data_IF_460411636101
#
_entry.id   IF_460411636101
#
_cell.length_a   1.000
_cell.length_b   1.000
_cell.length_c   1.000
_cell.angle_alpha   90.00
_cell.angle_beta   90.00
_cell.angle_gamma   90.00
#
_symmetry.space_group_name_H-M   'P 1'
#
loop_
_entity.id
_entity.type
_entity.pdbx_description
1 polymer ?
#
# COMPACT_ATOMS: atom_id res chain seq x y z
N UNK A 1 10.95 -32.69 -23.50
CA UNK A 1 11.19 -31.51 -22.94
C UNK A 1 12.80 -31.32 -21.86
N UNK A 2 13.24 -30.04 -22.14
CA UNK A 2 14.36 -30.46 -21.29
C UNK A 2 14.10 -29.24 -19.65
N UNK A 3 14.82 -30.12 -18.54
CA UNK A 3 14.48 -30.18 -16.82
C UNK A 3 14.23 -28.38 -17.34
N UNK A 4 15.12 -27.47 -17.65
CA UNK A 4 15.22 -26.49 -17.09
C UNK A 4 13.60 -25.00 -18.15
N UNK A 5 13.10 -26.11 -18.93
CA UNK A 5 11.82 -25.80 -19.81
C UNK A 5 10.32 -25.97 -18.42
N UNK A 6 10.58 -27.47 -18.35
CA UNK A 6 9.64 -28.24 -17.34
C UNK A 6 10.07 -27.00 -15.76
N UNK A 7 11.12 -26.89 -15.46
CA UNK A 7 11.22 -26.27 -14.04
C UNK A 7 10.10 -24.60 -14.24
N UNK A 8 10.93 -24.16 -15.45
CA UNK A 8 10.60 -22.75 -15.73
C UNK A 8 8.37 -22.85 -16.19
N UNK A 9 7.99 -23.86 -16.95
CA UNK A 9 6.45 -23.74 -16.95
C UNK A 9 6.03 -24.05 -15.99
N UNK A 10 6.94 -25.29 -15.12
CA UNK A 10 5.96 -25.19 -12.95
C UNK A 10 6.10 -24.11 -12.60
N UNK A 11 6.90 -23.39 -12.32
CA UNK A 11 7.18 -21.87 -11.77
C UNK A 11 6.56 -20.80 -12.70
N UNK A 12 5.75 -21.01 -13.34
CA UNK A 12 4.74 -20.00 -14.44
C UNK A 12 3.04 -20.90 -14.41
N UNK A 13 2.77 -21.23 -13.24
CA UNK A 13 1.61 -21.62 -13.08
C UNK A 13 1.48 -22.78 -14.49
N UNK A 14 2.03 -23.44 -15.01
CA UNK A 14 2.01 -24.10 -16.29
C UNK A 14 1.94 -23.52 -17.42
N UNK A 15 1.55 -21.90 -17.87
CA UNK A 15 1.46 -21.06 -18.66
C UNK A 15 3.07 -20.16 -18.94
N UNK A 16 3.24 -20.48 -20.50
CA UNK A 16 4.57 -19.73 -20.98
C UNK A 16 3.91 -19.27 -22.29
N UNK A 17 4.91 -18.51 -22.65
CA UNK A 17 4.74 -17.51 -24.03
C UNK A 17 5.66 -17.98 -25.29
N UNK A 18 5.56 -17.85 -26.13
CA UNK A 18 6.34 -18.15 -27.25
C UNK A 18 7.79 -17.74 -27.26
N UNK A 19 8.22 -16.36 -26.52
CA UNK A 19 9.18 -15.94 -26.23
C UNK A 19 10.03 -16.61 -25.01
N UNK A 20 9.54 -17.51 -24.27
CA UNK A 20 10.10 -18.15 -23.28
C UNK A 20 10.25 -19.52 -23.55
N UNK A 21 9.58 -20.00 -24.46
CA UNK A 21 9.79 -21.13 -25.46
C UNK A 21 10.97 -21.24 -26.04
N UNK A 22 10.99 -20.10 -26.88
CA UNK A 22 12.25 -19.54 -27.74
C UNK A 22 13.70 -19.96 -26.72
N UNK A 23 13.40 -19.20 -26.14
CA UNK A 23 14.74 -18.93 -24.69
C UNK A 23 15.32 -20.00 -23.99
N UNK A 24 14.10 -20.78 -24.36
CA UNK A 24 14.26 -22.56 -23.98
C UNK A 24 14.60 -23.49 -24.90
N UNK A 25 14.95 -22.72 -25.60
CA UNK A 25 15.65 -23.64 -27.01
C UNK A 25 14.29 -24.47 -27.62
N UNK A 26 12.91 -24.22 -27.37
CA UNK A 26 12.09 -25.06 -28.49
C UNK A 26 12.07 -24.17 -29.86
N UNK A 27 12.35 -24.81 -30.66
CA UNK A 27 11.93 -23.88 -32.36
C UNK A 27 10.78 -23.82 -32.53
N UNK A 28 10.19 -23.11 -33.76
CA UNK A 28 8.66 -22.80 -33.97
C UNK A 28 8.22 -24.50 -34.38
N UNK A 29 8.73 -25.24 -35.05
CA UNK A 29 8.67 -26.54 -35.25
C UNK A 29 8.01 -27.43 -33.90
N UNK A 30 9.09 -27.03 -33.20
CA UNK A 30 9.06 -27.71 -31.94
C UNK A 30 7.60 -27.26 -30.87
N UNK A 31 7.05 -25.61 -31.25
CA UNK A 31 6.15 -25.85 -30.61
C UNK A 31 5.09 -26.34 -31.79
N UNK A 32 4.82 -25.76 -32.67
CA UNK A 32 3.70 -26.60 -33.26
C UNK A 32 3.28 -28.00 -33.11
N UNK A 33 4.54 -28.39 -33.11
CA UNK A 33 4.42 -30.19 -32.95
C UNK A 33 3.77 -30.54 -31.44
N UNK A 34 3.90 -29.52 -30.48
CA UNK A 34 3.30 -29.85 -28.94
C UNK A 34 2.19 -29.74 -28.93
N UNK A 35 1.77 -28.51 -29.63
CA UNK A 35 0.15 -28.34 -30.00
C UNK A 35 -0.46 -29.35 -30.50
N UNK A 36 -0.19 -29.72 -31.48
CA UNK A 36 -0.85 -31.12 -32.63
C UNK A 36 -1.01 -32.22 -32.14
N UNK A 37 0.23 -32.40 -31.09
CA UNK A 37 0.14 -33.90 -30.66
C UNK A 37 -1.12 -33.26 -29.43
N UNK A 38 -1.21 -32.60 -28.38
CA UNK A 38 -1.88 -32.40 -27.54
C UNK A 38 -1.05 -31.90 -26.47
N UNK A 39 0.20 -32.04 -26.51
CA UNK A 39 0.91 -31.97 -24.87
C UNK A 39 0.85 -30.23 -24.48
N UNK A 40 0.32 -29.18 -25.50
CA UNK A 40 0.48 -27.84 -25.06
C UNK A 40 -0.91 -27.20 -25.86
N UNK A 41 -1.28 -26.12 -25.07
CA UNK A 41 -2.85 -25.93 -25.50
C UNK A 41 -2.42 -24.05 -25.64
N UNK A 42 -3.00 -24.19 -26.78
CA UNK A 42 -2.27 -22.68 -27.22
C UNK A 42 -3.92 -21.73 -27.30
N UNK A 43 -3.37 -21.04 -25.83
CA UNK A 43 -4.40 -20.30 -25.39
C UNK A 43 -4.97 -18.82 -26.38
N UNK A 44 -4.38 -18.02 -26.42
CA UNK A 44 -3.91 -17.07 -27.47
C UNK A 44 -2.82 -16.80 -28.62
N UNK A 45 -2.75 -16.37 -29.25
CA UNK A 45 -1.27 -15.63 -30.24
C UNK A 45 -0.25 -15.38 -29.55
N UNK A 46 0.69 -16.71 -29.21
CA UNK A 46 2.06 -16.52 -28.33
C UNK A 46 2.08 -16.94 -26.90
N UNK A 47 0.67 -17.41 -26.69
CA UNK A 47 0.39 -17.66 -25.16
C UNK A 47 -0.11 -19.35 -25.00
N UNK A 48 0.85 -20.04 -24.36
CA UNK A 48 0.09 -21.83 -24.27
C UNK A 48 -0.13 -21.63 -22.71
N UNK A 49 -0.86 -22.62 -22.71
CA UNK A 49 -0.31 -24.01 -21.07
C UNK A 49 -0.16 -25.06 -21.64
N UNK A 50 0.30 -25.99 -20.84
CA UNK A 50 0.33 -27.11 -20.46
C UNK A 50 -0.79 -28.26 -20.14
N UNK A 51 -0.90 -29.08 -21.42
CA UNK A 51 -2.41 -30.13 -21.64
C UNK A 51 -3.09 -30.71 -20.27
N UNK A 52 -1.68 -31.33 -19.49
CA UNK A 52 -1.70 -31.93 -18.38
C UNK A 52 -2.08 -31.42 -17.18
N UNK A 53 -2.68 -30.20 -16.86
CA UNK A 53 -3.30 -29.47 -15.91
C UNK A 53 -4.11 -28.70 -15.96
N UNK A 54 -4.96 -28.99 -14.59
CA UNK A 54 -6.50 -28.12 -15.12
C UNK A 54 -5.89 -26.85 -14.72
N UNK A 55 -7.02 -25.97 -15.33
CA UNK A 55 -7.19 -24.76 -14.93
C UNK A 55 -7.65 -24.27 -13.50
N UNK A 56 -6.49 -24.01 -12.67
CA UNK A 56 -6.33 -23.36 -11.18
C UNK A 56 -6.73 -21.79 -11.36
N UNK A 57 -7.01 -21.15 -10.49
CA UNK A 57 -6.99 -20.01 -10.24
C UNK A 57 -5.92 -19.25 -9.92
N UNK A 58 -4.70 -19.65 -9.77
CA UNK A 58 -2.85 -18.87 -10.30
C UNK A 58 -3.00 -19.10 -11.86
N UNK A 59 -3.10 -19.96 -12.65
CA UNK A 59 -3.71 -19.86 -13.77
C UNK A 59 -4.39 -18.94 -14.58
N UNK A 60 -5.42 -18.74 -14.37
CA UNK A 60 -6.80 -18.44 -14.47
C UNK A 60 -6.15 -16.38 -14.51
N UNK A 61 -5.56 -16.32 -13.02
CA UNK A 61 -5.01 -14.40 -13.28
C UNK A 61 -3.74 -14.39 -13.69
N UNK A 62 -2.52 -15.71 -14.55
CA UNK A 62 -1.61 -15.29 -15.00
C UNK A 62 -2.08 -15.21 -16.73
N UNK A 63 -3.17 -16.16 -17.08
CA UNK A 63 -3.76 -15.44 -18.58
C UNK A 63 -4.52 -14.49 -18.18
N UNK A 64 -4.85 -14.09 -17.59
CA UNK A 64 -5.77 -12.78 -17.79
C UNK A 64 -4.72 -11.57 -17.87
N UNK A 65 -3.62 -11.62 -17.65
CA UNK A 65 -2.99 -10.54 -17.84
C UNK A 65 -2.16 -11.02 -19.06
N UNK A 66 -1.79 -12.17 -19.71
CA UNK A 66 -0.77 -12.57 -20.72
C UNK A 66 -1.60 -12.59 -22.29
N UNK A 67 -3.14 -12.78 -21.95
CA UNK A 67 -4.32 -12.75 -22.85
C UNK A 67 -4.48 -11.41 -23.13
N UNK A 68 -4.28 -10.46 -22.20
CA UNK A 68 -4.71 -8.68 -22.31
C UNK A 68 -3.50 -8.22 -23.21
N UNK A 69 -2.21 -8.72 -23.16
CA UNK A 69 -1.65 -8.51 -23.73
C UNK A 69 0.04 -7.56 -23.26
N UNK A 70 1.01 -7.14 -24.10
CA UNK A 70 2.23 -6.32 -23.29
C UNK A 70 1.41 -5.21 -22.45
N UNK A 71 2.61 -5.46 -21.62
CA UNK A 71 2.18 -3.62 -20.47
C UNK A 71 0.98 -3.80 -19.84
N UNK A 72 0.28 -5.06 -19.78
CA UNK A 72 -0.85 -5.50 -19.15
C UNK A 72 -0.48 -6.35 -17.57
N UNK A 73 -0.90 -5.42 -16.64
CA UNK A 73 -0.24 -5.68 -14.89
C UNK A 73 -1.63 -6.80 -14.55
N UNK A 74 -2.04 -7.85 -13.24
CA UNK A 74 -3.00 -7.68 -12.46
C UNK A 74 -3.07 -6.74 -11.47
N UNK A 75 -3.94 -6.14 -11.33
CA UNK A 75 -4.49 -5.39 -10.70
C UNK A 75 -5.61 -5.39 -9.48
N UNK A 76 -5.61 -4.63 -8.90
CA UNK A 76 -7.28 -4.83 -7.86
C UNK A 76 -7.67 -5.54 -6.93
N UNK A 77 -7.82 -6.44 -6.80
CA UNK A 77 -8.56 -7.71 -6.00
C UNK A 77 -7.87 -8.55 -6.53
N UNK A 78 -7.29 -8.80 -7.78
CA UNK A 78 -6.88 -9.95 -7.99
C UNK A 78 -5.46 -10.25 -7.71
N UNK A 79 -4.42 -8.56 -8.04
CA UNK A 79 -3.91 -8.31 -7.11
C UNK A 79 -3.24 -8.55 -5.54
N UNK A 80 -4.10 -8.05 -5.10
CA UNK A 80 -4.91 -8.26 -3.36
C UNK A 80 -4.40 -9.83 -3.33
N UNK A 81 -5.13 -10.53 -3.84
CA UNK A 81 -5.17 -12.31 -3.89
C UNK A 81 -3.87 -12.84 -4.22
N UNK A 82 -2.98 -11.91 -5.03
CA UNK A 82 -1.49 -12.28 -5.39
C UNK A 82 -0.50 -12.21 -4.74
N UNK A 83 -0.73 -11.02 -4.20
CA UNK A 83 0.27 -10.33 -3.37
C UNK A 83 0.00 -11.44 -1.81
N UNK A 84 -0.80 -11.93 -1.33
CA UNK A 84 -1.57 -12.79 0.00
C UNK A 84 -1.77 -11.54 1.24
N UNK A 85 -2.33 -10.49 0.27
CA UNK A 85 -3.03 -10.16 1.02
C UNK A 85 -4.64 -10.10 1.86
N UNK A 86 -4.73 -10.81 0.70
CA UNK A 86 -6.60 -11.56 0.88
C UNK A 86 -6.32 -13.10 0.26
N UNK A 87 -7.28 -13.43 1.25
CA UNK A 87 -7.45 -15.39 0.59
C UNK A 87 -8.53 -15.82 -0.22
N UNK A 88 -9.52 -14.95 -0.44
CA UNK A 88 -10.86 -15.14 -1.53
C UNK A 88 -10.28 -14.59 -2.67
N UNK A 89 -10.03 -15.96 -3.45
CA UNK A 89 -10.21 -15.68 -4.83
C UNK A 89 -11.12 -14.59 -5.50
N UNK A 90 -10.87 -13.75 -6.42
CA UNK A 90 -11.97 -12.85 -7.01
C UNK A 90 -12.42 -13.67 -8.05
N UNK A 91 -13.73 -13.68 -8.43
CA UNK A 91 -14.46 -14.21 -9.39
C UNK A 91 -14.06 -13.54 -10.68
N UNK A 92 -13.30 -12.37 -11.30
CA UNK A 92 -13.30 -12.11 -12.19
C UNK A 92 -11.63 -10.93 -12.03
N UNK A 93 -10.93 -11.56 -12.79
CA UNK A 93 -9.53 -10.62 -12.81
C UNK A 93 -9.71 -9.91 -13.35
N UNK A 94 -8.89 -8.73 -12.62
CA UNK A 94 -8.88 -7.37 -13.14
C UNK A 94 -7.44 -7.04 -13.49
N UNK A 95 -7.34 -6.48 -14.61
CA UNK A 95 -6.03 -6.71 -15.31
C UNK A 95 -5.95 -4.74 -15.76
N UNK A 96 -4.82 -4.00 -15.78
CA UNK A 96 -4.80 -2.33 -15.86
C UNK A 96 -3.72 -2.98 -17.07
N UNK A 97 -4.12 -2.54 -18.09
CA UNK A 97 -3.41 -2.01 -19.61
C UNK A 97 -3.17 -0.69 -19.92
N UNK A 98 -2.36 -0.23 -20.54
CA UNK A 98 -2.02 1.12 -21.23
C UNK A 98 -3.40 1.12 -22.19
N UNK A 99 -3.45 2.50 -22.57
CA UNK A 99 -4.49 3.04 -23.86
C UNK A 99 -3.63 2.88 -25.22
N UNK A 100 -4.29 1.54 -25.66
CA UNK A 100 -3.72 1.23 -26.94
C UNK A 100 -4.71 0.71 -28.38
N UNK A 101 -4.28 0.69 -29.36
CA UNK A 101 -5.28 0.42 -30.49
C UNK A 101 -5.65 -1.22 -30.21
N UNK A 102 -7.29 -1.45 -29.67
CA UNK A 102 -8.04 -2.52 -29.87
C UNK A 102 -7.18 -3.99 -29.62
N UNK A 103 -6.45 -4.10 -28.22
CA UNK A 103 -6.54 -5.82 -28.10
C UNK A 103 -8.16 -6.57 -28.39
N UNK A 104 -7.83 -7.76 -28.39
CA UNK A 104 -9.02 -8.55 -28.29
C UNK A 104 -9.51 -8.65 -27.11
N UNK A 105 -10.84 -8.75 -26.88
CA UNK A 105 -11.71 -8.52 -25.45
C UNK A 105 -11.02 -10.00 -25.51
N UNK A 106 -11.04 -10.08 -23.83
CA UNK A 106 -10.78 -11.15 -23.02
C UNK A 106 -11.71 -11.64 -22.07
N UNK A 107 -12.74 -12.43 -22.49
CA UNK A 107 -13.63 -13.21 -21.90
C UNK A 107 -13.46 -13.51 -20.40
N UNK A 108 -14.35 -13.29 -19.35
CA UNK A 108 -14.44 -13.14 -18.08
C UNK A 108 -12.66 -12.38 -17.34
N UNK A 109 -12.73 -11.25 -18.44
CA UNK A 109 -11.66 -10.58 -17.84
C UNK A 109 -11.91 -9.13 -17.75
N UNK A 110 -12.01 -8.33 -16.37
CA UNK A 110 -12.31 -6.43 -16.63
C UNK A 110 -11.06 -6.42 -16.24
N UNK A 111 -10.81 -5.82 -17.49
CA UNK A 111 -9.52 -4.40 -18.32
C UNK A 111 -10.09 -2.83 -17.83
N UNK A 112 -9.14 -2.36 -16.56
CA UNK A 112 -8.87 -0.85 -16.46
C UNK A 112 -7.96 -0.62 -17.59
N UNK A 113 -7.84 0.49 -18.57
CA UNK A 113 -7.32 1.08 -19.26
C UNK A 113 -6.57 2.41 -18.52
N UNK A 114 -5.73 2.13 -18.09
CA UNK A 114 -4.68 3.40 -17.84
C UNK A 114 -3.64 2.89 -17.58
N UNK A 115 -2.16 3.65 -17.90
CA UNK A 115 -0.97 4.01 -17.92
C UNK A 115 -0.28 3.87 -16.42
N UNK A 116 0.00 2.91 -15.97
CA UNK A 116 0.76 2.88 -14.99
C UNK A 116 1.86 2.57 -14.91
N UNK A 117 3.00 3.54 -14.04
CA UNK A 117 4.60 4.21 -14.08
C UNK A 117 5.39 2.61 -13.92
N UNK A 118 5.79 2.50 -14.10
CA UNK A 118 6.86 1.36 -13.81
C UNK A 118 7.55 1.02 -12.80
N UNK A 119 7.26 2.47 -11.89
CA UNK A 119 7.70 2.17 -10.15
C UNK A 119 6.43 1.79 -9.77
N UNK A 120 5.64 1.71 -9.91
CA UNK A 120 3.91 1.21 -9.38
C UNK A 120 3.68 -0.33 -9.58
N UNK A 121 4.82 -0.68 -10.48
CA UNK A 121 4.41 -1.99 -10.99
C UNK A 121 5.74 -2.85 -10.46
N UNK A 122 5.37 -4.18 -10.11
CA UNK A 122 6.26 -5.07 -9.85
C UNK A 122 6.18 -6.60 -10.39
N UNK A 123 6.88 -7.58 -9.99
CA UNK A 123 7.08 -8.61 -10.26
C UNK A 123 6.94 -9.70 -9.18
N UNK A 124 5.36 -10.62 -8.89
CA UNK A 124 5.46 -11.64 -8.01
C UNK A 124 5.36 -12.98 -8.52
N UNK A 125 5.96 -14.25 -8.47
CA UNK A 125 6.31 -15.22 -9.11
C UNK A 125 5.98 -15.20 -10.98
N UNK A 126 6.80 -14.15 -11.23
CA UNK A 126 7.07 -14.18 -12.50
C UNK A 126 6.04 -13.74 -13.06
N UNK A 127 5.18 -12.97 -12.52
CA UNK A 127 3.49 -12.41 -13.35
C UNK A 127 3.66 -10.86 -12.82
N UNK A 128 3.96 -10.05 -14.02
CA UNK A 128 3.45 -8.51 -13.98
C UNK A 128 2.27 -8.21 -13.27
N UNK A 129 2.59 -7.62 -12.37
CA UNK A 129 1.25 -7.01 -10.75
C UNK A 129 1.27 -5.25 -10.65
N UNK A 130 0.34 -4.68 -9.95
CA UNK A 130 0.75 -3.65 -9.29
C UNK A 130 1.04 -3.42 -8.15
N UNK A 131 2.37 -2.42 -7.58
CA UNK A 131 2.96 -2.68 -6.81
C UNK A 131 2.30 -2.49 -5.57
N UNK A 132 2.32 -3.11 -4.28
CA UNK A 132 1.99 -3.43 -2.87
C UNK A 132 0.90 -2.32 -2.84
N UNK A 133 1.52 -0.88 -2.52
CA UNK A 133 1.08 -0.08 -2.25
C UNK A 133 -0.36 0.29 -3.20
N UNK A 134 -0.07 0.05 -4.39
CA UNK A 134 -1.26 0.77 -5.43
C UNK A 134 -2.13 -0.50 -5.37
N UNK A 135 -1.70 -1.63 -5.35
CA UNK A 135 -2.78 -2.67 -4.80
C UNK A 135 -3.67 -2.55 -3.64
N UNK A 136 -2.54 -2.06 -2.30
CA UNK A 136 -3.89 -1.71 -1.40
C UNK A 136 -4.98 -0.76 -2.01
N UNK A 137 -4.71 0.09 -2.28
CA UNK A 137 -5.73 1.72 -2.69
C UNK A 137 -6.77 0.35 -3.21
N UNK A 138 -6.26 0.18 -4.57
CA UNK A 138 -7.19 0.10 -5.39
C UNK A 138 -8.43 -0.92 -4.79
N UNK A 139 -7.93 -2.15 -4.53
CA UNK A 139 -8.53 -3.36 -3.55
C UNK A 139 -9.24 -3.44 -2.87
N UNK A 140 -8.36 -1.85 -1.89
CA UNK A 140 -9.88 -1.28 -0.71
C UNK A 140 -10.92 -0.81 -1.18
N UNK A 141 -10.93 -0.07 -2.69
CA UNK A 141 -11.76 0.33 -3.27
C UNK A 141 -13.06 -0.90 -3.92
N UNK A 142 -12.38 -1.78 -3.76
CA UNK A 142 -13.69 -3.15 -4.67
C UNK A 142 -14.23 -4.05 -3.27
N UNK A 143 -13.22 -4.23 -2.32
CA UNK A 143 -13.40 -5.23 -1.30
C UNK A 143 -13.62 -4.36 0.28
N UNK A 144 -13.74 -3.01 0.19
CA UNK A 144 -13.91 -2.43 0.90
C UNK A 144 -12.00 -1.73 2.15
N UNK A 145 -12.71 -1.36 3.11
CA UNK A 145 -11.23 -0.51 4.13
C UNK A 145 -10.47 -1.61 4.83
N UNK A 146 -11.30 -2.45 4.78
CA UNK A 146 -10.37 -4.01 5.82
C UNK A 146 -8.91 -4.27 4.96
N UNK A 147 -9.34 -3.71 3.75
CA UNK A 147 -7.55 -4.45 3.27
C UNK A 147 -6.62 -3.45 3.58
N UNK A 148 -7.10 -2.34 3.15
CA UNK A 148 -6.23 -0.92 3.92
C UNK A 148 -5.63 -0.99 5.52
N UNK A 149 -6.56 -1.24 5.95
CA UNK A 149 -6.83 -1.90 7.49
C UNK A 149 -5.56 -2.63 7.78
N UNK A 150 -5.98 -3.87 7.53
CA UNK A 150 -4.96 -5.26 7.62
C UNK A 150 -4.03 -5.17 6.98
N UNK A 151 -3.64 -4.09 6.13
CA UNK A 151 -2.06 -4.10 5.31
C UNK A 151 -1.11 -3.40 5.81
N UNK A 152 -1.78 -2.09 7.01
CA UNK A 152 -0.98 -1.28 7.95
C UNK A 152 -1.25 -2.12 9.42
N UNK A 153 -2.13 -2.50 9.49
CA UNK A 153 -1.59 -3.20 10.97
C UNK A 153 -0.75 -4.07 10.59
N UNK A 154 -0.76 -5.16 9.73
CA UNK A 154 0.42 -5.83 9.78
C UNK A 154 1.42 -5.59 9.04
N UNK A 155 2.36 -3.75 9.21
CA UNK A 155 3.02 -3.34 8.45
C UNK A 155 3.43 -3.50 7.06
N UNK A 156 2.68 -4.51 6.49
CA UNK A 156 3.10 -4.45 4.86
C UNK A 156 3.35 -3.08 4.02
N UNK A 157 2.30 -1.96 4.40
CA UNK A 157 2.40 -0.42 4.00
C UNK A 157 2.62 0.43 5.32
N UNK A 158 2.76 1.97 4.71
CA UNK A 158 2.59 2.40 5.35
C UNK A 158 1.94 3.63 5.37
N UNK A 159 1.35 4.24 5.86
CA UNK A 159 0.06 5.51 5.69
C UNK A 159 0.70 6.45 4.33
N UNK A 160 2.04 6.77 4.98
CA UNK A 160 2.95 7.68 4.28
C UNK A 160 3.12 7.13 2.51
N UNK A 161 3.30 6.04 2.70
CA UNK A 161 3.90 5.15 1.46
C UNK A 161 2.37 5.21 0.18
N UNK A 162 1.01 4.75 0.62
CA UNK A 162 0.54 4.84 0.16
C UNK A 162 -0.20 6.06 -0.12
N UNK A 163 -0.03 7.36 0.66
CA UNK A 163 -0.07 8.59 0.53
C UNK A 163 0.81 9.32 -0.85
N UNK A 164 2.02 8.82 -0.74
CA UNK A 164 3.01 9.09 -1.82
C UNK A 164 2.48 8.32 -3.49
N UNK A 165 1.86 6.94 -2.96
CA UNK A 165 1.29 6.58 -4.43
C UNK A 165 -0.36 6.90 -4.99
N UNK A 166 -0.82 7.20 -3.69
CA UNK A 166 -2.10 7.98 -4.10
C UNK A 166 -2.29 9.47 -5.05
N UNK A 167 -1.37 10.18 -4.86
CA UNK A 167 -1.32 11.35 -5.09
C UNK A 167 -0.41 11.09 -6.99
N UNK A 168 0.51 10.20 -6.95
CA UNK A 168 1.22 9.87 -8.34
C UNK A 168 0.33 9.51 -8.88
N UNK A 169 -0.92 8.51 -8.65
CA UNK A 169 -1.91 7.94 -9.47
C UNK A 169 -3.29 8.51 -9.77
N UNK A 170 -3.41 9.69 -9.34
CA UNK A 170 -4.55 10.83 -9.00
C UNK A 170 -5.24 10.94 -10.34
N UNK A 171 -6.23 11.35 -9.80
CA UNK A 171 -7.22 11.02 -11.62
C UNK A 171 -7.61 9.84 -12.04
N UNK A 172 -7.32 9.22 -11.38
CA UNK A 172 -7.52 7.65 -12.02
C UNK A 172 -9.32 7.18 -11.42
N UNK A 173 -9.39 5.82 -12.35
CA UNK A 173 -11.28 5.23 -11.65
C UNK A 173 -10.67 4.91 -10.04
N UNK A 174 -11.38 5.14 -9.13
CA UNK A 174 -11.02 4.70 -7.37
C UNK A 174 -10.66 5.53 -7.05
N UNK A 175 -9.72 6.69 -7.16
CA UNK A 175 -8.92 7.35 -6.94
C UNK A 175 -9.87 8.60 -5.77
N UNK A 176 -10.47 8.81 -6.16
CA UNK A 176 -11.41 9.79 -4.86
C UNK A 176 -11.60 9.04 -3.53
N UNK A 177 -12.29 7.76 -4.18
CA UNK A 177 -12.86 6.99 -2.77
C UNK A 177 -11.44 6.12 -2.15
N UNK A 178 -10.44 5.96 -2.71
CA UNK A 178 -9.32 5.43 -1.76
C UNK A 178 -8.68 6.41 -1.38
N UNK A 179 -8.41 8.09 -1.71
CA UNK A 179 -7.82 8.96 -0.87
C UNK A 179 -9.19 9.18 0.49
N UNK A 180 -10.15 9.06 0.18
CA UNK A 180 -11.17 9.22 1.18
C UNK A 180 -10.64 8.60 2.53
N UNK A 181 -11.05 7.06 1.85
CA UNK A 181 -10.20 6.07 2.81
C UNK A 181 -9.02 6.40 3.58
N UNK A 182 -8.27 7.07 2.84
CA UNK A 182 -6.89 7.11 3.52
C UNK A 182 -7.13 7.74 4.45
N UNK A 183 -7.95 9.28 4.48
CA UNK A 183 -7.92 10.80 4.86
C UNK A 183 -8.76 10.36 6.38
N UNK A 184 -9.80 9.23 5.97
CA UNK A 184 -10.39 8.66 7.47
C UNK A 184 -9.59 7.93 8.21
N UNK A 185 -9.16 7.38 8.00
CA UNK A 185 -8.18 6.44 8.66
C UNK A 185 -6.98 7.12 9.09
N UNK A 186 -6.31 8.35 8.67
CA UNK A 186 -5.31 9.05 9.12
C UNK A 186 -6.15 10.23 10.18
N UNK A 187 -7.43 10.48 10.13
CA UNK A 187 -8.14 11.22 11.12
C UNK A 187 -8.88 10.36 12.36
N UNK A 188 -8.79 9.26 11.55
CA UNK A 188 -9.43 8.25 12.82
C UNK A 188 -8.39 7.77 13.99
N UNK A 189 -7.26 7.67 13.29
CA UNK A 189 -5.41 7.39 13.95
C UNK A 189 -5.30 8.35 14.76
N UNK A 190 -5.49 9.53 14.66
CA UNK A 190 -4.67 10.91 14.80
C UNK A 190 -6.06 10.99 16.00
N UNK A 191 -7.16 10.97 16.26
CA UNK A 191 -8.27 11.20 17.35
C UNK A 191 -8.34 10.18 18.29
N UNK A 192 -7.88 8.69 18.19
CA UNK A 192 -7.58 7.71 18.94
C UNK A 192 -6.18 7.91 19.19
N UNK A 193 -5.16 8.78 18.96
CA UNK A 193 -3.84 8.58 19.50
C UNK A 193 -4.29 10.05 20.50
N UNK A 194 -4.76 10.93 20.19
CA UNK A 194 -5.32 12.26 21.25
C UNK A 194 -6.04 11.01 22.38
N UNK A 195 -6.30 9.95 21.91
CA UNK A 195 -7.83 9.63 23.31
C UNK A 195 -6.91 8.98 24.48
N UNK A 196 -6.02 8.10 23.62
CA UNK A 196 -5.02 6.88 24.27
C UNK A 196 -3.82 8.24 25.43
N UNK A 197 -3.00 9.06 24.81
CA UNK A 197 -2.66 9.96 25.35
C UNK A 197 -3.05 10.76 26.40
N UNK A 198 -4.41 11.44 26.19
CA UNK A 198 -5.08 12.02 27.63
C UNK A 198 -5.37 11.14 28.49
N UNK A 199 -5.43 9.49 28.30
CA UNK A 199 -6.19 8.35 29.43
C UNK A 199 -4.18 7.99 29.85
N UNK A 200 -3.61 8.55 29.36
CA UNK A 200 -1.69 8.10 29.78
C UNK A 200 -2.04 9.14 30.74
N UNK A 201 -2.06 10.34 30.45
CA UNK A 201 -1.98 11.45 31.39
C UNK A 201 -2.56 11.45 32.91
N UNK A 202 -3.67 11.23 32.56
CA UNK A 202 -4.75 10.96 33.74
C UNK A 202 -4.44 10.08 34.31
N UNK A 203 -3.72 8.90 34.00
CA UNK A 203 -3.40 7.55 34.68
C UNK A 203 -2.07 7.74 35.44
N UNK A 204 -1.37 8.70 35.18
CA UNK A 204 0.11 8.71 35.16
C UNK A 204 0.05 10.02 36.76
N UNK A 205 -1.09 10.22 36.72
CA UNK A 205 -1.04 11.14 37.95
C UNK A 205 -0.22 12.87 37.81
N UNK A 206 -0.18 13.05 35.81
CA UNK A 206 -0.01 14.42 35.60
C UNK A 206 -1.06 15.57 35.70
N UNK A 207 -1.37 16.69 36.46
CA UNK A 207 -1.97 17.43 36.42
C UNK A 207 -1.65 19.18 35.81
N UNK A 208 -2.72 19.93 35.95
CA UNK A 208 -2.74 20.98 34.84
C UNK A 208 -2.09 20.45 33.67
N UNK A 209 -2.79 19.79 32.85
CA UNK A 209 -2.85 19.56 31.21
C UNK A 209 -4.05 20.28 30.98
N UNK A 210 -4.13 20.34 29.27
CA UNK A 210 -5.17 21.03 28.59
C UNK A 210 -5.19 20.25 27.50
N UNK A 211 -6.51 19.97 26.86
CA UNK A 211 -6.41 19.37 25.74
C UNK A 211 -6.76 20.83 24.49
N UNK A 212 -6.10 20.76 23.17
CA UNK A 212 -6.12 21.52 22.14
C UNK A 212 -6.16 22.77 22.36
N UNK A 213 -5.17 22.86 23.41
CA UNK A 213 -5.24 24.66 23.53
C UNK A 213 -4.39 25.60 23.12
N UNK A 214 -5.02 26.39 22.84
CA UNK A 214 -4.49 28.07 21.55
C UNK A 214 -3.03 28.51 22.50
N UNK A 215 -1.99 28.25 20.97
CA UNK A 215 -1.06 28.94 21.95
C UNK A 215 0.06 29.56 20.26
N UNK A 216 0.12 30.90 20.05
CA UNK A 216 0.92 31.17 19.73
C UNK A 216 0.60 31.52 18.04
N UNK A 217 -0.72 31.26 18.27
CA UNK A 217 -1.41 31.36 17.01
C UNK A 217 -1.96 29.67 16.43
N UNK A 218 -1.54 28.82 17.03
CA UNK A 218 -1.75 27.48 16.91
C UNK A 218 -2.30 26.74 17.88
N UNK A 219 -3.05 25.50 17.79
CA UNK A 219 -3.81 24.59 18.69
C UNK A 219 -2.56 23.88 18.84
N UNK A 220 -2.57 23.40 20.24
CA UNK A 220 -1.87 21.98 20.56
C UNK A 220 -2.33 21.26 21.05
N UNK A 221 -1.74 20.25 20.52
CA UNK A 221 -2.44 18.58 20.83
C UNK A 221 -3.09 18.55 22.75
N UNK A 222 -2.06 18.71 23.14
CA UNK A 222 -1.83 18.85 25.24
C UNK A 222 -0.58 20.16 25.39
N UNK A 223 -1.21 20.43 26.34
CA UNK A 223 -0.18 21.62 26.89
C UNK A 223 0.15 21.37 28.21
N UNK A 224 1.00 21.57 29.12
CA UNK A 224 1.27 22.34 30.41
C UNK A 224 1.40 23.63 30.84
N UNK A 225 0.09 24.72 30.21
CA UNK A 225 0.64 25.77 30.72
C UNK A 225 1.21 26.92 31.23
N UNK A 226 1.19 26.25 32.31
CA UNK A 226 1.95 27.13 33.56
C UNK A 226 3.37 26.78 33.16
N UNK A 227 3.57 25.19 32.20
CA UNK A 227 5.12 25.02 32.39
C UNK A 227 5.69 25.41 30.92
N UNK A 228 4.80 26.29 29.92
CA UNK A 228 4.70 25.99 28.69
C UNK A 228 5.53 24.71 28.13
N UNK A 229 4.94 23.05 28.59
CA UNK A 229 5.49 22.46 27.81
C UNK A 229 4.27 22.25 26.79
N UNK A 230 4.24 21.52 25.28
CA UNK A 230 3.35 21.42 24.14
C UNK A 230 3.84 19.72 24.06
N UNK A 231 2.59 19.05 24.30
CA UNK A 231 2.70 17.64 23.51
C UNK A 231 2.65 17.68 22.26
N UNK A 232 2.85 17.34 21.36
CA UNK A 232 2.01 16.81 19.96
C UNK A 232 2.23 15.12 19.64
N UNK A 233 1.06 14.80 19.27
CA UNK A 233 1.24 13.50 19.10
C UNK A 233 0.86 13.15 17.03
N UNK A 234 2.22 13.33 16.67
CA UNK A 234 2.68 13.18 15.45
C UNK A 234 1.91 11.80 14.47
N UNK A 235 0.77 11.68 13.58
CA UNK A 235 -0.11 10.63 13.09
C UNK A 235 1.13 10.30 12.28
N UNK A 236 1.31 8.60 12.15
CA UNK A 236 1.48 7.79 10.81
C UNK A 236 2.37 8.22 9.72
N UNK A 237 1.33 9.92 9.34
CA UNK A 237 1.30 9.99 8.01
C UNK A 237 2.88 10.93 7.45
N UNK A 238 4.88 10.26 7.93
CA UNK A 238 5.18 10.78 7.60
C UNK A 238 5.20 10.71 5.70
N UNK A 239 5.15 11.54 5.08
CA UNK A 239 5.17 12.50 4.38
C UNK A 239 4.20 13.63 4.19
N UNK A 240 5.02 15.11 4.61
CA UNK A 240 4.73 16.84 4.43
C UNK A 240 5.30 16.33 3.38
N UNK A 241 4.03 17.05 2.26
CA UNK A 241 4.63 18.02 1.21
C UNK A 241 5.68 18.77 1.54
N UNK A 242 6.47 19.34 1.33
CA UNK A 242 8.15 20.48 1.23
C UNK A 242 7.29 21.70 1.69
N UNK A 243 6.20 22.17 1.31
CA UNK A 243 5.42 23.12 1.85
C UNK A 243 4.55 23.02 3.72
N UNK A 244 4.32 21.74 3.80
CA UNK A 244 3.80 21.21 4.93
C UNK A 244 4.92 20.82 6.46
N UNK A 245 6.27 20.72 5.52
CA UNK A 245 7.23 20.19 6.18
C UNK A 245 8.08 21.47 6.85
N UNK A 246 8.04 22.52 6.15
CA UNK A 246 8.61 23.85 6.36
C UNK A 246 7.35 24.83 7.37
N UNK A 247 5.87 24.74 7.20
CA UNK A 247 5.59 24.87 8.08
C UNK A 247 5.11 24.59 9.86
N UNK A 248 5.56 22.85 9.19
CA UNK A 248 5.62 22.52 10.95
C UNK A 248 7.04 22.94 12.16
N UNK A 249 8.03 22.87 10.72
CA UNK A 249 9.36 23.74 11.67
C UNK A 249 8.63 25.52 12.11
N UNK A 250 8.41 26.41 10.86
CA UNK A 250 7.98 27.86 11.47
C UNK A 250 6.87 27.63 12.73
N UNK A 251 5.99 26.59 12.97
CA UNK A 251 4.98 26.11 13.94
C UNK A 251 6.15 25.86 15.37
N UNK A 252 6.80 24.70 15.53
CA UNK A 252 7.91 24.92 16.23
C UNK A 252 9.17 25.98 16.68
N UNK A 253 9.43 26.68 15.87
CA UNK A 253 10.12 27.70 16.17
C UNK A 253 9.55 28.39 16.47
N UNK A 254 8.28 28.85 16.49
CA UNK A 254 6.93 30.17 17.25
C UNK A 254 7.16 29.93 18.10
N UNK A 255 6.51 28.84 18.61
CA UNK A 255 6.37 28.23 20.33
C UNK A 255 7.58 27.99 21.01
N UNK A 256 8.86 27.35 20.44
CA UNK A 256 10.25 27.87 20.83
C UNK A 256 10.57 29.29 21.80
N UNK A 257 10.53 29.99 20.68
CA UNK A 257 10.98 31.55 20.61
C UNK A 257 9.89 32.63 22.11
N UNK A 258 8.45 31.78 21.83
CA UNK A 258 7.82 32.31 22.84
C UNK A 258 7.66 31.32 24.24
N UNK A 259 9.11 30.37 24.33
CA UNK A 259 9.30 30.00 25.62
C UNK A 259 8.57 28.55 26.04
N UNK A 260 8.13 28.10 24.94
CA UNK A 260 7.35 26.89 24.90
C UNK A 260 8.69 25.58 24.94
N UNK A 261 8.17 24.71 25.37
CA UNK A 261 9.32 23.51 25.28
C UNK A 261 8.57 22.54 24.31
N UNK A 262 8.85 22.00 23.27
CA UNK A 262 7.92 21.26 21.85
C UNK A 262 8.36 19.64 22.23
N UNK A 263 7.36 18.96 22.75
CA UNK A 263 7.51 17.29 23.11
C UNK A 263 7.02 16.51 21.94
N UNK A 264 7.18 15.52 21.01
CA UNK A 264 6.44 15.42 19.72
C UNK A 264 6.52 13.21 19.95
N UNK A 265 5.84 13.19 19.95
CA UNK A 265 5.51 11.88 20.01
C UNK A 265 4.90 11.32 18.91
N UNK A 266 5.06 9.90 18.65
CA UNK A 266 4.04 9.25 17.39
C UNK A 266 3.62 8.23 18.15
N UNK A 267 2.31 7.87 17.63
CA UNK A 267 1.39 7.07 17.91
C UNK A 267 1.89 5.66 18.51
N UNK A 268 3.15 5.07 17.94
CA UNK A 268 3.72 4.09 18.30
C UNK A 268 4.74 3.97 19.91
N UNK A 269 4.33 5.42 20.00
CA UNK A 269 5.62 6.39 21.45
C UNK A 269 4.67 5.82 22.37
N UNK A 270 3.06 6.69 22.29
CA UNK A 270 2.38 5.89 23.13
C UNK A 270 1.61 5.04 23.69
N UNK A 271 1.45 4.04 21.99
CA UNK A 271 1.17 2.58 22.49
C UNK A 271 2.25 1.51 23.16
N UNK A 272 3.29 1.65 22.54
CA UNK A 272 4.24 0.82 22.05
C UNK A 272 5.38 0.46 23.66
N UNK A 273 5.37 1.51 23.84
CA UNK A 273 6.70 2.20 24.93
C UNK A 273 5.98 3.39 25.79
N UNK A 274 4.98 3.93 26.12
CA UNK A 274 4.27 4.19 27.08
C UNK A 274 4.55 5.16 27.95
N UNK A 275 5.71 4.06 29.08
CA UNK A 275 6.36 4.71 30.02
C UNK A 275 7.87 5.85 29.57
N UNK A 276 8.02 5.30 28.53
CA UNK A 276 9.36 5.92 27.74
C UNK A 276 8.34 7.56 28.01
N UNK A 277 7.63 7.59 26.86
CA UNK A 277 7.03 9.01 26.46
C UNK A 277 6.63 9.62 28.18
N UNK A 278 5.86 8.91 28.78
CA UNK A 278 5.52 9.76 30.00
C UNK A 278 7.13 10.14 31.48
N UNK A 279 8.43 9.34 30.84
CA UNK A 279 9.22 9.87 31.29
C UNK A 279 9.73 10.96 31.05
N UNK A 280 9.77 11.09 29.68
CA UNK A 280 10.14 12.45 28.77
C UNK A 280 9.63 13.47 29.35
N UNK A 281 8.15 13.65 29.45
CA UNK A 281 6.97 14.40 30.39
C UNK A 281 7.55 14.93 31.25
N UNK A 282 7.31 13.71 32.46
CA UNK A 282 8.15 14.09 33.93
C UNK A 282 9.17 14.90 33.78
N UNK A 283 10.52 14.32 32.78
CA UNK A 283 11.87 15.30 32.63
C UNK A 283 11.63 16.49 32.43
N UNK A 284 10.63 17.03 31.48
CA UNK A 284 10.54 18.21 30.60
C UNK A 284 10.26 19.51 32.01
N UNK A 285 9.05 18.61 32.46
CA UNK A 285 8.00 19.30 33.47
C UNK A 285 9.45 19.50 34.71
N UNK A 286 9.92 18.73 35.30
CA UNK A 286 11.03 19.15 36.59
C UNK A 286 11.60 20.04 36.17
N UNK A 287 12.21 20.31 35.04
CA UNK A 287 13.25 20.91 33.96
C UNK A 287 12.69 22.57 34.35
N UNK A 288 11.12 22.88 34.13
CA UNK A 288 10.41 24.22 34.30
C UNK A 288 9.85 24.34 35.64
N UNK A 289 9.97 23.23 36.59
CA UNK A 289 9.64 23.79 38.19
C UNK A 289 10.99 23.96 38.84
N UNK A 290 12.41 24.39 38.33
CA UNK A 290 13.41 24.28 39.47
C UNK A 290 13.87 25.50 38.55
N UNK A 291 13.68 26.17 37.52
CA UNK A 291 13.77 27.69 37.12
C UNK A 291 13.16 28.71 37.15
#
# INVERSE_FOLDING_TARGET
MTDDLRAMIASHDGVFTTHQAHSHGVSADGIRHRVRTGQWVRVTRGVFRVADRTVDDRMRMRLAVLQTGPGAALAGAAAAWWHGLVSRVPDVPVVVAPHGRHGTRVEDVTVWHRTVAPRDLTEVDGLTVTGLELTVLDASVELGVKVMDSALLNKKVTVAALDTVQRRNAGRRGSPRARAMLEAMSSGARSEAERITAKLLDGSGFTGWSANTPACGYVLDFAFEASKIAIEIDGMAFHSDAVAFQRDRTRQNDLVANGWTVLRFTWNDVTARPAWALAQIRTALRRKSVA
#
